data_IF_834818470080
#
_entry.id   IF_834818470080
#
_cell.length_a   1.000
_cell.length_b   1.000
_cell.length_c   1.000
_cell.angle_alpha   90.00
_cell.angle_beta   90.00
_cell.angle_gamma   90.00
#
_symmetry.space_group_name_H-M   'P 1'
#
loop_
_entity.id
_entity.type
_entity.pdbx_description
1 polymer ?
#
# COMPACT_ATOMS: atom_id res chain seq x y z
N UNK A 1 -4.33 24.71 -10.24
CA UNK A 1 -5.96 24.96 -11.20
C UNK A 1 -5.77 25.91 -11.96
N UNK A 2 -4.74 26.23 -12.74
CA UNK A 2 -4.53 27.04 -13.76
C UNK A 2 -5.16 26.68 -15.15
N UNK A 3 -4.53 25.21 -15.40
CA UNK A 3 -4.31 24.31 -16.34
C UNK A 3 -5.70 23.37 -16.66
N UNK A 4 -7.13 23.90 -16.02
CA UNK A 4 -8.34 23.33 -16.10
C UNK A 4 -8.34 21.68 -16.10
N UNK A 5 -7.56 20.85 -15.60
CA UNK A 5 -7.02 19.63 -15.14
C UNK A 5 -8.40 19.43 -14.68
N UNK A 6 -9.53 18.30 -14.57
CA UNK A 6 -10.24 18.12 -14.33
C UNK A 6 -10.43 16.68 -12.99
N UNK A 7 -9.15 16.43 -12.77
CA UNK A 7 -9.16 15.25 -12.05
C UNK A 7 -7.68 14.72 -11.83
N UNK A 8 -6.82 14.64 -10.55
CA UNK A 8 -5.61 14.10 -10.54
C UNK A 8 -5.85 13.54 -9.23
N UNK A 9 -4.91 12.30 -9.47
CA UNK A 9 -5.25 11.03 -8.13
C UNK A 9 -3.51 11.09 -7.92
N UNK A 10 -3.07 11.22 -6.87
CA UNK A 10 -1.81 11.14 -5.90
C UNK A 10 -1.33 9.58 -5.91
N UNK A 11 -0.38 9.12 -5.90
CA UNK A 11 0.28 7.55 -5.73
C UNK A 11 0.91 8.39 -4.20
N UNK A 12 0.61 7.28 -3.09
CA UNK A 12 0.73 7.03 -1.95
C UNK A 12 1.06 5.45 -1.46
N UNK A 13 1.52 5.67 -0.14
CA UNK A 13 2.17 4.00 0.18
C UNK A 13 1.45 3.93 1.50
N UNK A 14 1.43 2.48 2.20
CA UNK A 14 1.36 2.12 3.27
C UNK A 14 2.28 2.75 4.54
N UNK A 15 3.56 3.23 4.18
CA UNK A 15 4.66 3.99 4.96
C UNK A 15 3.94 5.27 5.73
N UNK A 16 3.15 6.03 4.53
CA UNK A 16 2.14 7.09 5.57
C UNK A 16 0.93 7.08 6.22
N UNK A 17 0.57 5.40 6.59
CA UNK A 17 -0.15 5.03 7.84
C UNK A 17 0.61 5.15 8.85
N UNK A 18 0.59 6.07 10.33
CA UNK A 18 1.36 5.26 11.32
C UNK A 18 2.58 6.28 11.18
N UNK A 19 3.54 6.99 10.72
CA UNK A 19 4.70 7.15 10.30
C UNK A 19 5.60 6.89 11.13
N UNK A 20 6.76 6.08 11.07
CA UNK A 20 7.91 6.19 12.03
C UNK A 20 9.29 6.99 11.49
N UNK A 21 9.23 7.25 10.10
CA UNK A 21 10.40 8.22 9.75
C UNK A 21 10.01 9.18 8.86
N UNK A 22 11.21 10.43 8.36
CA UNK A 22 10.73 11.10 7.71
C UNK A 22 10.02 10.76 6.29
N UNK A 23 10.12 9.88 5.49
CA UNK A 23 9.75 9.43 4.51
C UNK A 23 8.01 9.41 4.29
N UNK A 24 7.76 8.38 5.73
CA UNK A 24 6.64 8.16 5.87
C UNK A 24 5.77 9.60 6.13
N UNK A 25 6.06 10.49 7.24
CA UNK A 25 6.09 11.46 7.25
C UNK A 25 5.64 12.43 5.96
N UNK A 26 6.20 12.81 5.24
CA UNK A 26 5.94 13.54 4.01
C UNK A 26 4.94 13.01 3.37
N UNK A 27 4.39 12.30 3.05
CA UNK A 27 3.76 11.23 2.35
C UNK A 27 2.65 11.13 2.56
N UNK A 28 2.57 11.01 4.80
CA UNK A 28 1.19 11.99 4.82
C UNK A 28 0.92 13.66 4.96
N UNK A 29 2.11 14.16 5.01
CA UNK A 29 1.61 15.22 4.55
C UNK A 29 1.07 15.50 3.12
N UNK A 30 1.49 15.28 1.95
CA UNK A 30 1.57 14.99 0.63
C UNK A 30 -0.01 14.11 0.68
N UNK A 31 -0.35 13.67 1.58
CA UNK A 31 -1.73 13.14 1.10
C UNK A 31 -2.58 13.96 1.92
N UNK A 32 -2.83 14.52 3.10
CA UNK A 32 -3.69 15.80 3.59
C UNK A 32 -4.04 17.15 2.52
N UNK A 33 -2.35 17.37 2.02
CA UNK A 33 -2.48 18.58 1.24
C UNK A 33 -3.24 18.29 0.29
N UNK A 34 -3.24 16.81 -0.55
CA UNK A 34 -3.78 16.68 -2.16
C UNK A 34 -5.62 16.25 -1.34
N UNK A 35 -5.66 15.80 -0.63
CA UNK A 35 -7.16 16.16 -0.05
C UNK A 35 -7.94 17.22 0.65
N UNK A 36 -7.27 18.32 1.28
CA UNK A 36 -7.74 19.85 1.84
C UNK A 36 -7.15 20.49 0.55
N UNK A 37 -6.68 20.20 -1.19
CA UNK A 37 -6.66 21.17 -2.12
C UNK A 37 -8.43 21.13 -3.06
N UNK A 38 -9.34 19.79 -2.46
CA UNK A 38 -10.48 19.53 -2.77
C UNK A 38 -11.17 21.06 -1.80
N UNK A 39 -11.32 21.73 -1.15
CA UNK A 39 -11.65 22.50 0.30
C UNK A 39 -11.65 24.12 -1.19
N UNK A 40 -10.49 23.91 -1.74
CA UNK A 40 -9.77 25.02 -2.15
C UNK A 40 -10.51 25.20 -3.83
N UNK A 41 -10.55 24.42 -4.59
CA UNK A 41 -11.17 24.20 -5.48
C UNK A 41 -12.24 24.61 -6.29
N UNK A 42 -13.34 25.35 -5.42
CA UNK A 42 -14.89 25.56 -5.88
C UNK A 42 -16.23 24.26 -6.34
N UNK A 43 -16.52 24.55 -6.88
CA UNK A 43 -17.88 23.96 -7.41
C UNK A 43 -17.69 22.94 -8.84
N UNK A 44 -16.82 23.77 -9.68
CA UNK A 44 -16.14 22.96 -10.82
C UNK A 44 -15.05 23.00 -11.24
N UNK A 45 -13.79 22.73 -10.11
CA UNK A 45 -13.19 22.64 -10.13
C UNK A 45 -12.24 21.12 -9.96
N UNK A 46 -10.95 21.43 -10.32
CA UNK A 46 -10.44 19.76 -10.09
C UNK A 46 -10.68 19.25 -8.91
N UNK A 47 -10.71 17.62 -9.07
CA UNK A 47 -10.88 17.25 -8.20
C UNK A 47 -9.78 16.38 -7.79
N UNK A 48 -9.43 16.08 -6.45
CA UNK A 48 -8.14 15.23 -6.32
C UNK A 48 -8.49 14.18 -5.34
N UNK A 49 -8.00 13.47 -5.27
CA UNK A 49 -7.95 11.99 -4.66
C UNK A 49 -6.69 10.96 -4.51
N UNK A 50 -6.77 10.05 -3.61
CA UNK A 50 -5.21 9.30 -3.25
C UNK A 50 -5.50 7.93 -3.79
N UNK A 51 -4.62 6.83 -4.56
CA UNK A 51 -4.71 5.87 -3.90
C UNK A 51 -2.89 5.01 -2.97
N UNK A 52 -3.53 4.62 -2.23
CA UNK A 52 -2.54 3.93 -1.10
C UNK A 52 -2.48 2.68 -1.46
N UNK A 53 -1.06 2.13 -1.45
CA UNK A 53 -0.78 0.86 -1.45
C UNK A 53 0.66 0.27 -0.93
N UNK A 54 0.96 -0.91 -1.06
CA UNK A 54 2.26 -1.23 -0.75
C UNK A 54 3.51 -1.55 -1.12
N UNK A 55 4.15 -2.54 -1.21
CA UNK A 55 5.27 -2.74 -2.22
C UNK A 55 4.97 -3.04 -3.49
N UNK A 56 5.79 -2.63 -4.21
CA UNK A 56 5.41 -3.28 -6.17
C UNK A 56 6.45 -4.17 -5.90
N UNK A 57 5.78 -5.37 -6.58
CA UNK A 57 6.55 -6.52 -6.86
C UNK A 57 7.85 -6.09 -7.70
N UNK A 58 9.33 -6.56 -7.74
CA UNK A 58 10.34 -6.01 -8.47
C UNK A 58 10.93 -4.85 -9.09
N UNK A 59 10.44 -3.70 -8.07
CA UNK A 59 10.74 -2.48 -8.05
C UNK A 59 11.85 -2.51 -7.54
N UNK A 60 12.68 -1.41 -8.53
CA UNK A 60 14.12 -1.17 -8.54
C UNK A 60 14.74 -0.53 -6.64
N UNK A 61 15.28 -1.19 -6.08
CA UNK A 61 15.81 -1.59 -5.02
C UNK A 61 15.35 -2.48 -3.87
N UNK A 62 14.57 -2.83 -4.53
CA UNK A 62 13.26 -3.85 -3.08
C UNK A 62 14.29 -4.76 -2.87
N UNK A 63 13.17 -5.69 -1.88
CA UNK A 63 13.80 -6.98 -1.39
C UNK A 63 14.27 -8.57 -2.03
N UNK A 64 13.42 -8.14 -3.62
CA UNK A 64 13.74 -9.56 -4.33
C UNK A 64 14.48 -9.21 -5.33
N UNK A 65 14.87 -7.90 -6.07
CA UNK A 65 16.44 -7.68 -6.90
C UNK A 65 17.67 -8.46 -6.06
N UNK A 66 17.39 -7.83 -4.39
CA UNK A 66 18.08 -7.97 -3.60
C UNK A 66 18.67 -9.38 -3.27
N UNK A 67 17.56 -10.45 -3.50
CA UNK A 67 17.67 -11.70 -3.02
C UNK A 67 18.25 -12.43 -4.25
N UNK A 68 17.62 -11.70 -5.55
CA UNK A 68 18.24 -12.19 -6.77
C UNK A 68 20.02 -11.95 -6.78
N UNK A 69 20.56 -11.34 -6.62
CA UNK A 69 21.49 -10.59 -6.69
C UNK A 69 22.49 -11.51 -5.80
N UNK A 70 22.15 -11.95 -3.94
CA UNK A 70 22.89 -12.33 -3.36
C UNK A 70 23.01 -13.72 -4.21
N UNK A 71 21.76 -14.60 -4.44
CA UNK A 71 21.84 -15.84 -5.11
C UNK A 71 22.39 -15.88 -6.42
N UNK A 72 22.56 -14.99 -7.47
CA UNK A 72 23.58 -15.03 -8.42
C UNK A 72 25.08 -15.03 -8.23
N UNK A 73 25.20 -14.29 -7.31
CA UNK A 73 26.65 -14.50 -6.17
C UNK A 73 27.07 -15.41 -5.84
N UNK A 74 26.32 -16.74 -5.76
CA UNK A 74 26.81 -17.69 -4.90
C UNK A 74 26.03 -17.64 -3.22
N UNK A 75 26.11 -16.05 -2.97
CA UNK A 75 26.05 -15.99 -1.30
C UNK A 75 25.25 -17.18 -0.82
N UNK A 76 25.92 -17.90 0.73
CA UNK A 76 24.87 -18.83 1.21
C UNK A 76 24.03 -17.59 1.94
N UNK A 77 24.48 -16.32 2.79
CA UNK A 77 23.42 -15.52 3.42
C UNK A 77 22.82 -14.14 2.81
N UNK A 78 21.58 -14.36 3.54
CA UNK A 78 20.74 -12.89 3.36
C UNK A 78 20.35 -12.00 4.24
N UNK A 79 20.95 -10.73 4.23
CA UNK A 79 20.56 -10.09 5.52
C UNK A 79 18.85 -10.21 5.54
N UNK A 80 18.87 -10.01 6.63
CA UNK A 80 17.51 -9.91 7.26
C UNK A 80 17.01 -9.58 8.47
N UNK A 81 16.39 -8.13 8.46
CA UNK A 81 16.18 -7.87 9.43
C UNK A 81 15.67 -8.21 10.81
N UNK A 82 14.55 -8.80 10.60
CA UNK A 82 13.71 -9.52 11.99
C UNK A 82 13.04 -10.45 11.07
N UNK A 83 12.81 -11.74 11.35
CA UNK A 83 12.28 -12.90 11.12
C UNK A 83 10.52 -12.84 11.52
N UNK A 84 10.27 -12.04 12.59
CA UNK A 84 8.75 -11.75 12.14
C UNK A 84 8.13 -10.59 11.21
N UNK A 85 9.08 -10.02 10.44
CA UNK A 85 8.38 -9.06 9.30
C UNK A 85 7.87 -9.36 8.50
N UNK A 86 6.61 -8.41 8.27
CA UNK A 86 5.31 -8.80 6.90
C UNK A 86 5.83 -7.50 6.03
N UNK A 87 5.17 -7.58 5.02
CA UNK A 87 4.62 -6.54 3.77
C UNK A 87 4.07 -7.21 3.09
N UNK A 88 3.26 -5.84 2.44
CA UNK A 88 2.64 -6.06 1.47
C UNK A 88 2.80 -6.02 0.01
N UNK A 89 2.66 -7.15 -1.05
CA UNK A 89 2.99 -6.79 -2.47
C UNK A 89 1.96 -6.99 -3.42
N UNK A 90 1.94 -5.84 -4.13
CA UNK A 90 0.99 -5.80 -5.38
C UNK A 90 2.24 -5.66 -6.67
N UNK A 91 1.62 -6.87 -7.66
CA UNK A 91 2.12 -6.62 -8.97
C UNK A 91 1.99 -5.13 -9.82
N UNK A 92 2.89 -4.26 -10.44
CA UNK A 92 2.66 -3.53 -10.99
C UNK A 92 1.61 -3.20 -11.81
N UNK A 93 1.41 -4.52 -12.74
CA UNK A 93 -0.20 -4.51 -13.65
C UNK A 93 -1.29 -4.51 -12.97
N UNK A 94 -1.34 -5.25 -11.70
CA UNK A 94 -2.34 -4.74 -10.31
C UNK A 94 -2.78 -3.45 -10.27
N UNK A 95 -1.39 -2.88 -9.71
CA UNK A 95 -1.18 -1.33 -9.05
C UNK A 95 -2.19 -0.49 -10.22
N UNK A 96 -1.29 -0.91 -11.32
CA UNK A 96 -1.59 0.30 -12.78
C UNK A 96 -3.59 -0.37 -12.33
N UNK A 97 -4.33 -1.13 -12.87
CA UNK A 97 -5.11 -1.65 -13.06
C UNK A 97 -6.04 -0.88 -11.95
N UNK A 98 -5.58 -1.00 -10.66
CA UNK A 98 -6.22 -0.32 -9.79
C UNK A 98 -6.36 0.95 -9.21
N UNK A 99 -5.08 1.91 -9.74
CA UNK A 99 -5.35 3.20 -9.95
C UNK A 99 -5.81 3.96 -11.14
N UNK A 100 -6.03 2.96 -12.24
CA UNK A 100 -6.95 3.70 -13.60
C UNK A 100 -8.51 3.60 -13.03
N UNK A 101 -8.40 2.72 -12.45
CA UNK A 101 -10.15 2.07 -12.12
C UNK A 101 -10.08 2.78 -10.44
N UNK A 102 -9.61 3.23 -9.50
CA UNK A 102 -9.98 4.46 -8.36
C UNK A 102 -10.11 5.51 -9.46
N UNK A 103 -9.48 6.15 -10.49
CA UNK A 103 -9.41 7.23 -11.03
C UNK A 103 -10.62 7.56 -11.86
N UNK A 104 -11.28 6.38 -12.08
CA UNK A 104 -12.44 6.40 -12.73
C UNK A 104 -13.81 6.70 -12.08
N UNK A 105 -13.80 6.16 -10.83
CA UNK A 105 -14.26 6.28 -9.39
C UNK A 105 -14.52 7.45 -9.19
N UNK A 106 -13.42 8.16 -8.47
CA UNK A 106 -13.31 9.22 -7.97
C UNK A 106 -14.15 10.30 -8.15
N UNK A 107 -14.30 10.67 -7.49
CA UNK A 107 -15.12 12.02 -6.51
C UNK A 107 -14.25 13.00 -6.43
N UNK A 108 -14.51 13.44 -4.62
CA UNK A 108 -13.45 14.34 -3.68
C UNK A 108 -12.74 13.93 -2.71
N UNK A 109 -11.46 13.61 -2.66
CA UNK A 109 -10.87 13.28 -1.12
C UNK A 109 -10.68 11.41 -1.05
N UNK A 110 -11.06 10.55 -1.44
CA UNK A 110 -11.21 9.72 -1.68
C UNK A 110 -9.69 9.15 -1.30
N UNK A 111 -9.14 8.39 -0.25
CA UNK A 111 -7.90 7.38 -0.45
C UNK A 111 -8.59 6.05 -0.67
N UNK A 112 -8.15 5.68 -2.13
CA UNK A 112 -8.36 4.28 -2.41
C UNK A 112 -7.59 3.35 -1.72
N UNK A 113 -7.62 2.06 -1.19
CA UNK A 113 -7.00 1.33 -0.79
C UNK A 113 -6.77 -0.36 -1.62
N UNK A 114 -6.26 -1.04 -2.22
CA UNK A 114 -6.44 -1.99 -2.65
C UNK A 114 -6.13 -3.23 -1.72
N UNK A 115 -7.16 -4.29 -2.05
CA UNK A 115 -6.77 -5.71 -1.09
C UNK A 115 -5.56 -6.07 -2.06
N UNK A 116 -4.48 -6.57 -1.20
CA UNK A 116 -3.17 -7.02 -1.06
C UNK A 116 -2.68 -7.87 -0.67
N UNK A 117 -1.71 -9.17 -1.46
CA UNK A 117 -1.35 -9.79 -0.90
C UNK A 117 -0.28 -9.31 -0.08
N UNK A 118 0.19 -10.47 1.59
CA UNK A 118 1.38 -10.27 1.93
C UNK A 118 1.89 -11.16 2.39
N UNK A 119 3.19 -11.28 3.06
CA UNK A 119 4.30 -12.10 3.33
C UNK A 119 5.09 -11.70 4.48
N UNK A 120 5.53 -13.02 4.97
CA UNK A 120 6.33 -13.38 5.52
C UNK A 120 7.88 -13.13 4.71
N UNK A 121 8.96 -11.70 5.06
CA UNK A 121 9.87 -11.27 4.29
C UNK A 121 10.93 -12.60 4.31
N UNK A 122 10.83 -13.60 5.20
CA UNK A 122 11.63 -14.75 5.24
C UNK A 122 11.72 -15.81 4.16
N UNK A 123 10.15 -15.87 4.42
CA UNK A 123 9.36 -16.88 3.29
C UNK A 123 9.68 -16.72 1.97
N UNK A 124 9.26 -15.15 1.60
CA UNK A 124 9.79 -14.83 0.13
C UNK A 124 11.09 -15.10 0.10
N UNK A 125 12.31 -14.93 0.65
CA UNK A 125 13.37 -15.18 0.95
C UNK A 125 13.84 -16.51 0.61
N UNK A 126 13.05 -17.35 1.26
CA UNK A 126 13.52 -18.81 1.08
C UNK A 126 12.71 -19.03 -0.28
N UNK A 127 11.95 -18.45 -0.78
CA UNK A 127 10.89 -19.18 -1.90
C UNK A 127 12.04 -18.79 -3.03
N UNK A 128 12.91 -17.72 -3.12
CA UNK A 128 13.54 -17.69 -3.96
C UNK A 128 14.90 -18.08 -3.66
N UNK A 129 15.40 -18.18 -2.46
CA UNK A 129 16.44 -19.03 -2.00
C UNK A 129 17.04 -20.07 -1.03
N UNK A 130 16.14 -21.12 -1.88
CA UNK A 130 15.93 -21.85 -0.67
C UNK A 130 16.96 -22.41 0.42
N UNK A 131 18.17 -22.87 0.16
CA UNK A 131 19.18 -22.94 0.55
C UNK A 131 20.09 -21.66 1.29
N UNK A 132 19.86 -20.73 1.20
CA UNK A 132 20.05 -19.53 1.65
C UNK A 132 20.12 -19.30 3.74
N UNK A 133 21.00 -19.07 4.54
CA UNK A 133 20.94 -18.86 5.79
C UNK A 133 20.61 -17.45 6.14
N UNK A 134 20.19 -17.04 7.38
CA UNK A 134 19.60 -15.70 7.32
C UNK A 134 20.59 -15.32 8.09
N UNK A 135 21.29 -13.77 7.99
CA UNK A 135 22.21 -12.89 8.88
C UNK A 135 20.91 -11.85 9.96
N UNK A 136 20.66 -11.89 10.66
CA UNK A 136 19.87 -10.72 11.46
C UNK A 136 21.06 -9.90 11.63
N UNK A 137 20.56 -8.60 11.35
CA UNK A 137 20.97 -7.57 10.71
C UNK A 137 20.21 -6.12 12.09
N UNK A 138 19.11 -6.50 12.58
CA UNK A 138 18.08 -5.64 13.58
C UNK A 138 17.65 -4.83 13.03
N UNK A 139 16.15 -4.34 13.77
CA UNK A 139 15.58 -3.23 13.13
C UNK A 139 16.37 -2.04 12.60
N UNK A 140 15.95 -1.65 11.64
CA UNK A 140 16.36 -0.32 11.48
C UNK A 140 15.82 0.79 11.80
N UNK A 141 16.63 2.18 12.40
CA UNK A 141 15.73 2.92 12.91
C UNK A 141 14.58 3.72 11.89
N UNK A 142 13.05 3.97 12.17
CA UNK A 142 11.91 3.51 11.61
C UNK A 142 11.48 2.60 10.50
N UNK A 143 11.87 1.65 11.26
CA UNK A 143 11.30 0.38 10.06
C UNK A 143 10.47 -0.28 11.14
N UNK A 144 8.98 -0.82 10.41
CA UNK A 144 7.93 -1.18 10.80
C UNK A 144 8.07 -3.02 11.00
N UNK A 145 7.81 -3.72 12.16
CA UNK A 145 7.82 -5.18 11.70
C UNK A 145 6.38 -5.61 10.85
N UNK A 146 5.71 -4.98 11.03
CA UNK A 146 4.44 -5.21 10.19
C UNK A 146 4.05 -3.54 9.44
N UNK A 147 3.45 -3.43 8.50
CA UNK A 147 2.77 -2.58 7.55
C UNK A 147 1.35 -2.16 7.71
N UNK A 148 0.84 -1.42 7.67
CA UNK A 148 -0.52 -1.08 7.41
C UNK A 148 -1.03 -0.02 6.18
N UNK A 149 -2.24 -0.05 5.94
CA UNK A 149 -2.54 0.52 4.66
C UNK A 149 -4.03 1.00 5.29
N UNK A 150 -5.06 1.01 6.54
CA UNK A 150 -5.50 1.42 6.96
C UNK A 150 -5.75 1.40 8.41
N UNK A 151 -5.42 2.51 9.35
CA UNK A 151 -5.62 2.43 10.84
C UNK A 151 -6.43 2.41 10.90
N UNK A 152 -7.00 1.90 12.34
CA UNK A 152 -8.15 1.46 13.13
C UNK A 152 -8.94 3.01 13.31
N UNK A 153 -8.69 3.99 13.53
CA UNK A 153 -9.27 5.71 13.12
C UNK A 153 -9.60 5.57 11.92
N UNK A 154 -8.85 5.11 10.83
CA UNK A 154 -9.35 5.87 9.46
C UNK A 154 -10.30 4.61 8.95
N UNK A 155 -10.16 3.29 9.59
CA UNK A 155 -11.39 2.32 9.43
C UNK A 155 -13.20 2.65 9.60
N UNK A 156 -13.17 3.96 10.50
CA UNK A 156 -14.47 4.64 10.68
C UNK A 156 -14.84 5.07 9.12
N UNK A 157 -14.14 5.56 8.51
CA UNK A 157 -14.64 6.03 7.43
C UNK A 157 -14.50 5.02 5.86
N UNK A 158 -14.34 3.97 6.06
CA UNK A 158 -13.86 3.05 5.21
C UNK A 158 -15.15 2.49 4.63
N UNK A 159 -14.95 2.39 3.17
CA UNK A 159 -16.13 1.87 2.57
C UNK A 159 -15.88 0.60 1.56
N UNK A 160 -16.32 -0.47 1.35
CA UNK A 160 -16.09 -1.74 1.13
C UNK A 160 -15.70 -1.11 -0.84
N UNK A 161 -15.26 -1.91 -1.76
CA UNK A 161 -15.14 -1.88 -2.96
C UNK A 161 -15.18 -3.56 -3.33
N UNK A 162 -15.38 -3.82 -4.58
CA UNK A 162 -14.66 -5.46 -4.44
C UNK A 162 -13.66 -5.44 -4.20
N UNK A 163 -12.87 -4.70 -4.90
CA UNK A 163 -10.95 -5.29 -5.12
C UNK A 163 -10.19 -4.37 -3.85
N UNK A 164 -11.10 -3.52 -2.69
CA UNK A 164 -10.37 -2.49 -2.22
C UNK A 164 -11.23 -2.04 -1.30
N UNK A 165 -10.95 -0.77 -0.84
CA UNK A 165 -11.58 -0.18 0.16
C UNK A 165 -11.38 1.41 -0.10
N UNK A 166 -12.37 2.41 0.02
CA UNK A 166 -12.22 3.75 -0.09
C UNK A 166 -12.42 4.46 1.23
N UNK A 167 -11.52 5.06 1.11
CA UNK A 167 -11.99 5.90 2.85
C UNK A 167 -12.25 7.44 2.07
N UNK A 168 -13.33 7.48 2.65
CA UNK A 168 -13.96 8.56 2.74
C UNK A 168 -14.65 9.57 3.58
N UNK A 169 -13.75 10.54 4.13
CA UNK A 169 -13.83 10.91 5.36
C UNK A 169 -15.29 12.13 5.80
N UNK A 170 -15.83 11.87 6.80
CA UNK A 170 -16.96 12.69 7.14
C UNK A 170 -16.67 14.21 7.83
N UNK A 171 -15.11 14.54 8.03
CA UNK A 171 -14.49 15.52 8.42
C UNK A 171 -13.97 16.31 7.43
N UNK A 172 -14.15 16.54 6.13
CA UNK A 172 -13.97 17.14 5.36
C UNK A 172 -15.43 18.57 5.23
N UNK A 173 -14.59 19.31 4.31
CA UNK A 173 -15.26 20.15 4.14
C UNK A 173 -16.30 20.76 2.46
N UNK A 174 -16.48 19.09 2.01
CA UNK A 174 -16.60 18.78 1.03
C UNK A 174 -17.49 17.65 1.05
N UNK A 175 -18.65 16.87 0.22
CA UNK A 175 -18.55 15.56 0.30
C UNK A 175 -19.05 14.59 -0.94
N UNK A 176 -17.81 13.82 -0.30
CA UNK A 176 -18.15 12.59 -1.82
C UNK A 176 -19.48 12.08 -2.04
N UNK A 177 -19.71 12.02 -3.66
CA UNK A 177 -21.01 11.03 -3.63
C UNK A 177 -20.76 9.68 -3.80
N UNK A 178 -19.23 9.49 -4.12
CA UNK A 178 -19.40 8.18 -4.18
C UNK A 178 -19.84 7.34 -3.10
N UNK A 179 -19.82 7.98 -1.55
CA UNK A 179 -20.61 7.58 -0.47
C UNK A 179 -21.54 7.11 -0.16
N UNK A 180 -22.30 7.48 -1.42
CA UNK A 180 -24.17 7.13 -1.21
C UNK A 180 -23.92 5.61 -2.19
N UNK A 181 -23.20 5.25 -2.82
CA UNK A 181 -22.77 4.35 -3.34
C UNK A 181 -22.33 3.27 -3.18
N UNK A 182 -21.62 3.26 -2.31
CA UNK A 182 -20.83 2.28 -1.30
C UNK A 182 -21.78 1.56 -0.12
N UNK A 183 -20.97 0.38 0.44
CA UNK A 183 -21.50 -0.09 1.95
C UNK A 183 -20.23 0.41 2.17
N UNK A 184 -20.72 1.03 3.42
CA UNK A 184 -20.20 1.56 4.28
C UNK A 184 -19.38 0.50 5.31
N UNK A 185 -17.94 0.12 6.07
CA UNK A 185 -17.69 -1.18 7.01
C UNK A 185 -18.47 -0.76 8.53
N UNK A 186 -19.03 -1.66 8.87
CA UNK A 186 -19.78 -1.83 10.04
C UNK A 186 -18.77 -2.01 11.65
N UNK A 187 -17.99 -2.37 11.34
CA UNK A 187 -16.85 -2.57 12.44
C UNK A 187 -15.51 -1.97 12.18
N UNK A 188 -14.75 -1.39 13.64
CA UNK A 188 -13.58 -1.05 12.77
C UNK A 188 -12.55 -2.32 12.84
N UNK A 189 -11.46 -1.92 11.82
CA UNK A 189 -10.33 -2.75 12.03
C UNK A 189 -9.29 -2.34 11.60
N UNK A 190 -8.09 -2.91 11.67
CA UNK A 190 -6.89 -2.60 11.12
C UNK A 190 -6.84 -3.01 9.60
N UNK A 191 -6.22 -2.85 8.43
CA UNK A 191 -5.72 -3.41 7.23
C UNK A 191 -3.99 -3.21 7.64
N UNK A 192 -3.32 -4.19 8.05
CA UNK A 192 -2.46 -4.50 8.63
C UNK A 192 -1.64 -5.45 7.56
N UNK A 193 -0.52 -6.03 7.77
CA UNK A 193 0.21 -7.37 6.37
C UNK A 193 0.40 -8.45 7.43
N UNK A 194 0.33 -8.45 8.97
CA UNK A 194 0.01 -9.92 9.37
C UNK A 194 -1.54 -10.51 9.17
N UNK A 195 -2.11 -9.58 9.73
CA UNK A 195 -3.35 -10.16 10.15
C UNK A 195 -4.30 -10.13 8.90
N UNK A 196 -3.50 -10.28 7.46
CA UNK A 196 -4.27 -10.38 6.39
C UNK A 196 -4.95 -11.44 6.00
N UNK A 197 -5.98 -11.60 5.34
CA UNK A 197 -6.53 -12.42 5.12
C UNK A 197 -5.73 -13.39 3.85
N UNK A 198 -5.33 -12.83 3.09
CA UNK A 198 -4.27 -12.99 1.81
C UNK A 198 -2.84 -12.89 2.22
N UNK A 199 -2.25 -13.31 3.17
CA UNK A 199 -1.31 -14.11 3.77
C UNK A 199 -1.04 -14.97 2.88
N UNK A 200 0.12 -15.10 2.36
CA UNK A 200 0.44 -15.70 1.60
C UNK A 200 1.60 -16.72 2.72
N UNK A 201 1.25 -17.97 1.71
CA UNK A 201 2.46 -19.69 2.06
C UNK A 201 3.55 -19.35 1.25
N UNK A 202 4.25 -19.98 1.66
CA UNK A 202 5.61 -20.63 0.78
C UNK A 202 5.16 -21.00 -0.43
N UNK A 203 4.35 -21.73 -0.46
CA UNK A 203 3.84 -22.44 -2.04
C UNK A 203 3.27 -21.41 -2.83
N UNK A 204 2.71 -20.62 -2.14
CA UNK A 204 1.66 -19.57 -3.25
C UNK A 204 2.86 -18.53 -3.60
N UNK A 205 3.60 -18.09 -2.59
CA UNK A 205 4.48 -17.42 -3.11
C UNK A 205 5.53 -17.75 -3.97
N UNK A 206 6.08 -18.78 -3.88
CA UNK A 206 6.90 -19.42 -5.50
C UNK A 206 6.02 -19.72 -6.51
N UNK A 207 4.79 -19.99 -6.02
CA UNK A 207 3.64 -19.94 -7.36
C UNK A 207 3.19 -18.62 -8.08
N UNK A 208 3.23 -17.60 -7.29
CA UNK A 208 3.20 -16.44 -7.61
C UNK A 208 4.33 -15.46 -8.23
N UNK A 209 5.41 -16.15 -7.86
CA UNK A 209 7.02 -15.43 -8.15
C UNK A 209 7.46 -16.27 -9.65
N UNK A 210 6.95 -17.60 -10.20
CA UNK A 210 6.63 -18.59 -11.38
C UNK A 210 6.17 -17.60 -12.40
N UNK A 211 4.73 -17.12 -11.88
CA UNK A 211 3.98 -16.61 -12.75
C UNK A 211 4.45 -15.22 -13.48
N UNK A 212 5.23 -14.56 -12.52
CA UNK A 212 5.79 -12.89 -12.90
C UNK A 212 7.38 -12.65 -12.83
N UNK A 213 7.79 -13.76 -12.86
CA UNK A 213 9.12 -13.79 -13.57
C UNK A 213 9.25 -15.06 -14.72
#
# INVERSE_FOLDING_TARGET
>A
LDTQVKKVMALSTDKAVNPMNLYGATKLCAEKIFIDANAITGKNSTKFSIVRYGNVLNSRGSVIPLILKVKSENKKEVPLTDERMTRFFISLSEAVKFVVRSFNLMDKGEIFVPKMHSVFIKDLIKSIHPTCKFKIIGIRPGEKIDELLISENESEDAYELKDGYALISKKTYFSSKLKSKLKKNKNLFEYNSRDNNQLLTKKQISELLKNKF
#
